data_IF_425049027307
#
_entry.id   IF_425049027307
#
_cell.length_a   1.000
_cell.length_b   1.000
_cell.length_c   1.000
_cell.angle_alpha   90.00
_cell.angle_beta   90.00
_cell.angle_gamma   90.00
#
_symmetry.space_group_name_H-M   'P 1'
#
loop_
_entity.id
_entity.type
_entity.pdbx_description
1 polymer ?
#
# COMPACT_ATOMS: atom_id res chain seq x y z
N UNK A 1 28.36 19.09 2.31
CA UNK A 1 27.05 18.32 2.78
C UNK A 1 27.70 17.52 4.29
N UNK A 2 27.09 17.94 5.05
CA UNK A 2 27.35 17.23 6.73
C UNK A 2 26.30 16.51 6.81
N UNK A 3 26.82 15.22 6.89
CA UNK A 3 25.89 13.99 7.08
C UNK A 3 25.96 14.41 8.79
N UNK A 4 24.90 14.62 9.36
CA UNK A 4 24.48 15.00 11.14
C UNK A 4 24.34 13.74 11.29
N UNK A 5 25.80 12.42 11.84
CA UNK A 5 25.52 11.57 12.35
C UNK A 5 25.14 11.18 13.72
N UNK A 6 23.55 11.01 13.69
CA UNK A 6 22.93 10.72 14.97
C UNK A 6 23.42 9.89 15.72
N UNK A 7 23.66 9.86 17.05
CA UNK A 7 24.32 9.11 18.20
C UNK A 7 23.59 9.08 19.37
N UNK A 8 22.73 7.78 19.57
CA UNK A 8 22.42 7.55 20.54
C UNK A 8 22.74 6.75 21.38
N UNK A 9 23.21 6.75 22.50
CA UNK A 9 23.48 6.13 23.86
C UNK A 9 22.51 5.43 24.86
N UNK A 10 22.69 4.18 25.16
CA UNK A 10 21.89 3.56 25.83
C UNK A 10 23.09 3.64 27.09
N UNK A 11 22.25 4.13 28.35
CA UNK A 11 22.87 4.51 29.71
C UNK A 11 22.51 3.88 30.92
N UNK A 12 22.94 3.49 32.08
CA UNK A 12 22.35 3.17 32.98
C UNK A 12 21.92 4.07 33.73
N UNK A 13 22.65 5.52 33.77
CA UNK A 13 22.12 6.68 34.70
C UNK A 13 22.31 7.50 33.89
N UNK A 14 21.65 8.62 33.34
CA UNK A 14 22.06 9.63 32.81
C UNK A 14 23.26 11.16 33.34
N UNK A 15 24.50 10.84 32.52
CA UNK A 15 25.43 11.62 33.02
C UNK A 15 24.41 13.16 32.75
N UNK A 16 25.64 14.01 34.48
CA UNK A 16 25.06 15.40 34.36
C UNK A 16 25.59 16.29 33.40
N UNK A 17 26.95 16.02 32.79
CA UNK A 17 27.18 16.91 31.20
C UNK A 17 26.74 16.14 29.92
N UNK A 18 26.32 16.41 29.13
CA UNK A 18 25.93 16.26 28.02
C UNK A 18 26.78 17.16 26.63
N UNK A 19 27.76 16.10 25.92
CA UNK A 19 27.99 16.88 24.88
C UNK A 19 26.98 17.45 23.85
N UNK A 20 27.42 18.50 23.43
CA UNK A 20 26.10 18.91 22.02
C UNK A 20 26.38 17.26 20.90
N UNK A 21 25.29 17.12 20.63
CA UNK A 21 24.79 16.15 19.70
C UNK A 21 24.65 14.79 20.07
N UNK A 22 24.59 14.15 21.67
CA UNK A 22 25.12 12.90 22.13
C UNK A 22 23.25 12.65 22.83
N UNK A 23 22.43 12.25 22.29
CA UNK A 23 21.08 11.78 23.55
C UNK A 23 21.55 10.57 24.24
N UNK A 24 21.24 10.65 25.64
CA UNK A 24 21.31 9.48 26.27
C UNK A 24 19.86 8.53 26.75
N UNK A 25 20.26 7.64 26.46
CA UNK A 25 18.31 7.22 26.57
C UNK A 25 18.89 5.88 27.76
N UNK A 26 17.65 6.28 28.86
CA UNK A 26 17.78 5.48 29.89
C UNK A 26 17.60 3.91 29.76
N UNK A 27 18.45 2.71 30.07
CA UNK A 27 18.33 1.34 30.04
C UNK A 27 17.44 0.71 30.72
N UNK A 28 17.40 1.08 32.08
CA UNK A 28 16.39 0.42 32.91
C UNK A 28 14.80 0.72 32.77
N UNK A 29 14.23 1.22 31.85
CA UNK A 29 12.78 1.62 31.30
C UNK A 29 11.97 0.20 30.54
N UNK A 30 10.85 0.19 30.23
CA UNK A 30 9.97 -0.07 29.34
C UNK A 30 10.33 0.17 27.48
N UNK A 31 10.63 -0.65 27.09
CA UNK A 31 11.04 -1.04 25.83
C UNK A 31 10.46 0.46 24.49
N UNK A 32 9.13 0.79 25.07
CA UNK A 32 8.27 1.42 24.87
C UNK A 32 8.68 2.43 24.61
N UNK A 33 8.97 3.02 25.93
CA UNK A 33 9.79 4.32 26.37
C UNK A 33 11.40 4.33 26.07
N UNK A 34 11.86 3.58 26.01
CA UNK A 34 13.52 3.86 25.21
C UNK A 34 12.97 4.22 23.32
N UNK A 35 11.97 3.35 22.80
CA UNK A 35 11.62 3.77 21.31
C UNK A 35 11.05 5.32 21.65
N UNK A 36 9.95 5.78 22.29
CA UNK A 36 9.99 6.89 22.06
C UNK A 36 10.70 7.52 22.47
N UNK A 37 12.03 7.57 23.00
CA UNK A 37 13.07 8.93 23.36
C UNK A 37 14.01 8.72 22.32
N UNK A 38 14.23 7.58 21.75
CA UNK A 38 15.08 7.54 20.42
C UNK A 38 14.07 8.57 19.26
N UNK A 39 13.18 8.06 18.75
CA UNK A 39 11.94 8.70 17.79
C UNK A 39 12.09 10.17 18.43
N UNK A 40 11.96 10.86 19.51
CA UNK A 40 11.61 12.58 19.95
C UNK A 40 13.28 12.75 19.01
N UNK A 41 14.18 12.68 19.51
CA UNK A 41 15.84 13.08 19.00
C UNK A 41 15.74 12.64 17.22
N UNK A 42 14.92 11.65 17.00
CA UNK A 42 15.34 12.09 15.78
C UNK A 42 14.12 12.63 14.25
N UNK A 43 13.73 13.50 14.76
CA UNK A 43 13.12 14.75 14.39
C UNK A 43 11.88 14.52 13.91
N UNK A 44 10.90 13.52 14.55
CA UNK A 44 9.55 13.62 13.73
C UNK A 44 8.74 13.32 15.46
N UNK A 45 7.56 14.54 15.08
CA UNK A 45 6.62 14.35 16.09
C UNK A 45 6.30 12.62 16.60
N UNK A 46 6.34 11.79 17.55
CA UNK A 46 5.95 10.32 17.23
C UNK A 46 4.25 10.88 17.49
N UNK A 47 3.37 10.09 16.24
CA UNK A 47 1.52 10.15 17.03
C UNK A 47 1.29 8.85 17.33
N UNK A 48 0.70 8.65 18.26
CA UNK A 48 -0.06 7.46 18.30
C UNK A 48 -1.56 7.33 17.65
N UNK A 49 -2.00 6.23 17.16
CA UNK A 49 -3.42 5.53 15.84
C UNK A 49 -4.36 5.90 18.03
N UNK A 50 -4.75 6.80 18.36
CA UNK A 50 -5.93 7.24 19.19
C UNK A 50 -6.86 7.07 18.55
N UNK A 51 -7.91 6.75 19.43
CA UNK A 51 -9.34 5.66 18.46
C UNK A 51 -10.46 7.14 18.27
N UNK A 52 -10.00 7.93 17.78
CA UNK A 52 -10.91 9.01 16.71
C UNK A 52 -11.25 8.87 15.77
N UNK A 53 -12.55 8.54 15.57
CA UNK A 53 -12.95 8.55 14.29
C UNK A 53 -12.37 8.27 13.22
N UNK A 54 -12.86 7.22 12.54
CA UNK A 54 -12.99 7.78 11.04
C UNK A 54 -12.83 8.43 10.21
N UNK A 55 -11.36 8.62 9.74
CA UNK A 55 -10.86 9.68 8.67
C UNK A 55 -10.36 9.42 7.35
N UNK A 56 -10.67 7.91 7.07
CA UNK A 56 -10.78 8.03 5.70
C UNK A 56 -12.00 8.59 4.69
N UNK A 57 -12.52 9.59 5.29
CA UNK A 57 -13.61 9.86 4.74
C UNK A 57 -13.20 10.74 3.61
N UNK A 58 -12.44 10.72 2.93
CA UNK A 58 -12.38 11.47 1.67
C UNK A 58 -11.09 10.70 0.39
N UNK A 59 -10.12 9.47 0.64
CA UNK A 59 -9.57 8.77 0.37
C UNK A 59 -10.52 7.46 -0.50
N UNK A 60 -10.52 7.79 -1.80
CA UNK A 60 -10.76 6.60 -2.46
C UNK A 60 -9.95 5.26 -2.38
N UNK A 61 -10.45 3.98 -1.92
CA UNK A 61 -9.70 2.91 -2.10
C UNK A 61 -10.03 1.55 -2.99
N UNK A 62 -9.01 1.39 -4.00
CA UNK A 62 -9.38 0.57 -5.09
C UNK A 62 -9.06 -0.34 -4.89
N UNK A 63 -9.47 -1.78 -4.81
CA UNK A 63 -8.88 -3.13 -5.17
C UNK A 63 -8.81 -3.49 -6.77
N UNK A 64 -7.83 -4.25 -6.71
CA UNK A 64 -7.22 -4.68 -8.48
C UNK A 64 -6.47 -6.43 -7.82
N UNK A 65 -7.32 -7.47 -8.12
CA UNK A 65 -7.38 -9.01 -7.71
C UNK A 65 -7.76 -9.26 -8.87
N UNK A 66 -6.83 -11.21 -8.60
CA UNK A 66 -7.37 -12.06 -9.51
C UNK A 66 -7.46 -12.99 -8.94
N UNK A 67 -8.26 -14.04 -9.17
CA UNK A 67 -8.72 -15.36 -8.78
C UNK A 67 -7.52 -16.45 -9.23
N UNK A 68 -7.65 -16.04 -10.67
CA UNK A 68 -7.01 -17.98 -11.58
C UNK A 68 -5.46 -17.50 -11.75
N UNK A 69 -5.33 -16.11 -12.38
CA UNK A 69 -4.23 -15.79 -13.55
C UNK A 69 -3.00 -14.24 -13.15
N UNK A 70 -2.76 -13.75 -12.82
CA UNK A 70 -2.34 -13.00 -12.14
C UNK A 70 -1.00 -12.27 -12.60
N UNK A 71 -0.78 -12.77 -14.17
CA UNK A 71 0.02 -12.09 -15.06
C UNK A 71 0.05 -10.91 -15.60
N UNK A 72 -1.46 -10.32 -15.61
CA UNK A 72 -1.90 -9.52 -15.90
C UNK A 72 -2.34 -8.61 -14.97
N UNK A 73 -2.52 -8.62 -13.13
CA UNK A 73 -3.09 -8.07 -12.62
C UNK A 73 -2.34 -6.80 -12.02
N UNK A 74 -0.46 -7.35 -11.82
CA UNK A 74 0.35 -5.91 -11.73
C UNK A 74 0.21 -5.07 -12.92
N UNK A 75 0.70 -5.66 -13.98
CA UNK A 75 -0.15 -4.57 -15.17
C UNK A 75 -1.07 -3.73 -15.11
N UNK A 76 -2.05 -4.60 -14.67
CA UNK A 76 -3.38 -3.29 -14.62
C UNK A 76 -3.43 -2.51 -13.31
N UNK A 77 -2.77 -2.79 -12.32
CA UNK A 77 -2.74 -1.80 -11.36
C UNK A 77 -1.91 -0.49 -11.45
N UNK A 78 -0.95 -0.88 -11.72
CA UNK A 78 0.29 0.16 -12.56
C UNK A 78 -0.20 0.84 -13.24
N UNK A 79 -0.75 0.66 -14.10
CA UNK A 79 -1.64 0.86 -15.11
C UNK A 79 -2.78 2.11 -15.18
N UNK A 80 -3.35 1.77 -14.39
CA UNK A 80 -4.76 2.19 -13.67
C UNK A 80 -4.37 3.44 -12.70
N UNK A 81 -3.08 2.95 -11.79
CA UNK A 81 -2.74 3.62 -10.82
C UNK A 81 -1.82 5.05 -11.73
N UNK A 82 -0.97 4.33 -12.88
CA UNK A 82 -1.00 5.74 -13.59
C UNK A 82 -1.84 6.66 -14.36
N UNK A 83 -2.48 5.97 -15.26
CA UNK A 83 -3.20 6.92 -15.74
C UNK A 83 -4.51 7.88 -14.60
N UNK A 84 -5.32 7.61 -13.60
CA UNK A 84 -5.43 8.00 -12.65
C UNK A 84 -4.72 9.63 -12.09
N UNK A 85 -3.10 9.19 -11.49
CA UNK A 85 -2.55 9.61 -10.89
C UNK A 85 -2.18 10.93 -12.28
N UNK A 86 -2.46 11.26 -13.16
CA UNK A 86 -2.26 12.22 -13.77
C UNK A 86 -3.62 13.54 -13.60
N UNK A 87 -4.58 13.37 -13.17
CA UNK A 87 -5.81 14.34 -12.27
C UNK A 87 -5.64 14.12 -10.63
N UNK A 88 -5.34 13.02 -9.97
CA UNK A 88 -5.26 12.70 -8.47
C UNK A 88 -4.10 12.61 -7.50
N UNK A 89 -3.85 12.46 -6.91
CA UNK A 89 -2.83 12.69 -5.64
C UNK A 89 -2.98 10.41 -5.57
N UNK A 90 -2.49 9.63 -6.33
CA UNK A 90 -2.51 8.36 -6.69
C UNK A 90 -1.63 7.88 -5.65
N UNK A 91 -1.81 6.71 -4.61
CA UNK A 91 -0.68 5.57 -4.22
C UNK A 91 -0.79 4.41 -4.47
N UNK A 92 -0.22 3.88 -4.99
CA UNK A 92 0.04 2.32 -5.42
C UNK A 92 0.29 1.46 -4.19
N UNK A 93 -0.17 0.69 -3.48
CA UNK A 93 0.15 -0.24 -3.02
C UNK A 93 0.39 -1.56 -3.09
N UNK A 94 1.36 -2.82 -3.03
CA UNK A 94 1.47 -4.21 -3.78
C UNK A 94 1.16 -5.25 -2.18
N UNK A 95 0.31 -5.56 -1.84
CA UNK A 95 0.10 -6.80 -1.77
C UNK A 95 -0.03 -8.25 -1.33
N UNK A 96 0.71 -8.32 -3.41
CA UNK A 96 0.50 -9.54 -4.12
C UNK A 96 2.05 -10.14 -3.67
N UNK A 97 2.04 -11.42 -3.55
CA UNK A 97 3.31 -12.36 -3.23
C UNK A 97 3.71 -12.35 -4.96
N UNK A 98 5.48 -12.10 -5.01
CA UNK A 98 5.79 -11.92 -5.94
C UNK A 98 5.35 -11.11 -7.25
N UNK A 99 4.88 -10.09 -7.33
CA UNK A 99 4.24 -9.38 -8.06
C UNK A 99 5.24 -8.76 -9.57
N UNK A 100 6.10 -8.84 -9.42
CA UNK A 100 7.53 -8.49 -9.87
C UNK A 100 7.36 -6.87 -9.62
N UNK A 101 6.89 -5.92 -9.10
CA UNK A 101 7.07 -4.62 -8.96
C UNK A 101 8.66 -4.27 -8.46
N UNK A 102 9.30 -5.15 -7.35
CA UNK A 102 10.20 -4.99 -6.94
C UNK A 102 11.80 -5.12 -8.26
N UNK A 103 11.55 -5.83 -8.82
CA UNK A 103 12.23 -6.04 -10.05
C UNK A 103 12.45 -5.23 -11.35
N UNK A 104 10.70 -4.29 -11.51
CA UNK A 104 10.51 -3.09 -12.51
C UNK A 104 10.57 -1.79 -11.80
N UNK A 105 11.03 -1.83 -10.08
CA UNK A 105 11.42 -0.26 -10.20
C UNK A 105 13.08 -0.37 -10.48
N UNK A 106 13.57 -1.72 -10.06
CA UNK A 106 15.47 -1.31 -10.22
C UNK A 106 15.73 -0.44 -8.77
N UNK A 107 15.06 -0.47 -7.65
CA UNK A 107 15.55 0.19 -6.75
C UNK A 107 15.80 -0.78 -5.32
N UNK A 108 16.96 -1.05 -4.56
CA UNK A 108 16.64 -0.86 -3.35
C UNK A 108 16.75 -0.25 -2.11
N UNK A 109 15.48 -0.12 -1.47
CA UNK A 109 15.72 0.33 -0.56
C UNK A 109 15.47 -0.02 0.94
N UNK A 110 16.00 1.05 2.02
CA UNK A 110 16.27 0.02 3.32
C UNK A 110 14.59 0.29 4.16
N UNK A 111 13.96 1.21 3.70
CA UNK A 111 12.52 1.01 4.47
C UNK A 111 11.24 0.85 2.79
N UNK A 112 10.21 -0.10 3.30
CA UNK A 112 9.51 -0.67 2.61
C UNK A 112 7.71 -0.97 3.42
N UNK A 113 6.94 -1.60 2.22
CA UNK A 113 5.38 -2.11 2.88
C UNK A 113 5.72 -2.86 4.39
N UNK A 114 6.71 -3.98 4.73
CA UNK A 114 7.19 -4.05 6.24
C UNK A 114 7.06 -3.03 7.20
N UNK A 115 8.07 -1.83 6.87
CA UNK A 115 8.08 -0.79 8.10
C UNK A 115 6.80 -0.05 7.95
N UNK A 116 6.06 -0.09 7.09
CA UNK A 116 4.79 0.76 7.35
C UNK A 116 3.87 -0.24 8.29
N UNK A 117 3.67 -1.24 7.77
CA UNK A 117 2.77 -2.80 8.95
C UNK A 117 3.05 -2.57 10.26
N UNK A 118 4.79 -2.60 10.57
CA UNK A 118 5.31 -2.45 12.06
C UNK A 118 4.83 -1.18 12.42
N UNK A 119 4.63 -0.53 11.54
CA UNK A 119 4.18 1.36 12.04
C UNK A 119 2.56 1.10 12.47
N UNK A 120 2.02 0.33 11.52
CA UNK A 120 0.81 -0.35 11.84
C UNK A 120 0.23 -0.88 12.72
N UNK A 121 0.68 -1.68 13.38
CA UNK A 121 0.67 -2.80 14.16
C UNK A 121 0.98 -2.31 15.50
N UNK A 122 2.47 -1.07 15.54
CA UNK A 122 2.37 -0.82 16.87
C UNK A 122 1.93 0.63 17.31
N UNK A 123 1.00 1.26 16.18
CA UNK A 123 0.02 2.20 16.29
C UNK A 123 1.20 3.68 16.75
N UNK A 124 2.12 3.81 16.27
CA UNK A 124 3.35 4.78 16.77
C UNK A 124 3.97 5.17 14.99
N UNK A 125 4.08 5.86 14.50
CA UNK A 125 4.49 6.47 13.13
C UNK A 125 4.87 8.07 13.38
N UNK A 126 5.92 8.11 12.37
CA UNK A 126 6.67 9.77 12.10
C UNK A 126 6.32 9.47 10.61
N UNK A 127 5.67 11.16 10.17
CA UNK A 127 5.52 11.50 8.58
C UNK A 127 6.61 11.25 7.41
N UNK A 128 8.24 11.65 8.58
CA UNK A 128 9.28 11.70 7.79
C UNK A 128 9.24 9.87 7.42
N UNK A 129 8.96 8.54 8.35
CA UNK A 129 9.16 7.54 8.14
C UNK A 129 8.08 7.22 6.88
N UNK A 130 6.93 7.52 7.40
CA UNK A 130 6.07 7.31 6.28
C UNK A 130 6.76 7.78 4.71
N UNK A 131 7.24 8.63 4.56
CA UNK A 131 8.01 9.40 3.28
C UNK A 131 8.96 8.21 3.21
N UNK A 132 9.61 7.80 3.21
CA UNK A 132 10.59 6.99 3.46
C UNK A 132 10.56 5.63 2.74
N UNK A 133 9.55 5.37 3.14
CA UNK A 133 8.47 4.29 2.43
C UNK A 133 7.98 4.19 0.92
N UNK A 134 7.85 5.65 0.62
CA UNK A 134 7.43 5.88 -0.40
C UNK A 134 8.34 6.44 -1.67
N UNK A 135 8.09 5.71 -2.69
CA UNK A 135 8.73 6.19 -4.05
C UNK A 135 8.00 7.01 -4.52
N UNK A 136 7.97 7.89 -6.13
CA UNK A 136 7.55 8.18 -6.84
C UNK A 136 8.27 7.64 -8.15
N UNK A 137 7.31 7.47 -8.86
CA UNK A 137 7.66 7.54 -10.42
C UNK A 137 6.91 8.51 -11.11
N UNK A 138 7.09 9.62 -11.95
CA UNK A 138 6.53 10.15 -12.83
C UNK A 138 5.66 11.15 -11.46
N UNK A 139 4.51 11.05 -11.73
CA UNK A 139 3.03 11.99 -11.08
C UNK A 139 2.48 10.48 -9.94
N UNK A 140 3.20 8.66 -10.03
CA UNK A 140 2.35 7.70 -8.70
C UNK A 140 3.40 8.16 -8.35
N UNK A 141 2.85 7.78 -6.76
CA UNK A 141 3.48 7.57 -5.78
C UNK A 141 3.05 6.23 -5.75
N UNK A 142 3.98 5.55 -4.64
CA UNK A 142 3.78 3.85 -4.46
C UNK A 142 4.47 3.38 -3.36
N UNK A 143 4.08 2.59 -2.25
CA UNK A 143 5.18 1.86 -1.52
C UNK A 143 5.92 1.07 -1.80
N UNK A 144 7.26 0.97 -1.81
CA UNK A 144 8.11 -0.23 -1.59
C UNK A 144 7.48 -1.31 -1.46
N UNK A 145 8.11 -2.22 -2.53
CA UNK A 145 7.10 -4.05 -2.03
C UNK A 145 7.67 -4.41 -1.07
N UNK A 146 6.94 -5.17 -0.36
CA UNK A 146 7.84 -5.93 1.03
C UNK A 146 8.72 -7.11 0.25
N UNK A 147 9.79 -7.04 1.34
CA UNK A 147 10.67 -7.93 1.21
C UNK A 147 10.65 -9.58 1.08
N UNK A 148 9.72 -9.44 2.71
CA UNK A 148 9.63 -10.94 2.67
C UNK A 148 7.87 -11.02 3.04
N UNK A 149 7.71 -11.79 1.95
CA UNK A 149 6.29 -12.26 1.53
C UNK A 149 5.22 -12.85 2.89
N UNK A 150 6.09 -13.23 3.70
CA UNK A 150 5.61 -13.72 4.70
C UNK A 150 4.77 -13.00 5.91
N UNK A 151 5.39 -11.82 5.87
CA UNK A 151 4.75 -10.81 6.67
C UNK A 151 3.25 -10.63 6.10
N UNK A 152 2.84 -10.49 4.73
CA UNK A 152 1.78 -10.15 4.56
C UNK A 152 0.59 -11.19 5.47
N UNK A 153 1.00 -12.51 5.67
CA UNK A 153 0.31 -13.35 6.07
C UNK A 153 -0.51 -13.48 7.95
N UNK A 154 0.38 -12.39 8.61
CA UNK A 154 0.28 -11.85 9.73
C UNK A 154 -0.56 -10.37 9.59
N UNK A 155 -1.25 -10.10 8.63
CA UNK A 155 -1.77 -8.56 8.50
C UNK A 155 -3.26 -8.79 8.28
N UNK A 156 -3.72 -7.83 10.13
CA UNK A 156 -4.89 -8.61 10.58
C UNK A 156 -5.92 -7.58 9.94
N UNK A 157 -7.40 -7.49 10.30
CA UNK A 157 -7.93 -6.54 10.40
C UNK A 157 -7.36 -4.94 11.19
N UNK A 158 -6.76 -4.62 12.43
CA UNK A 158 -6.53 -4.02 12.98
C UNK A 158 -5.34 -3.11 12.45
N UNK A 159 -4.34 -3.51 11.64
CA UNK A 159 -3.04 -3.74 10.87
C UNK A 159 -3.27 -3.18 9.58
N UNK A 160 -4.52 -3.26 8.85
CA UNK A 160 -5.39 -2.55 8.30
C UNK A 160 -5.27 -1.54 8.02
N UNK A 161 -6.58 -1.18 9.02
CA UNK A 161 -7.06 -0.55 9.65
C UNK A 161 -6.13 1.05 10.15
N UNK A 162 -5.05 0.45 10.99
CA UNK A 162 -4.59 1.89 11.07
C UNK A 162 -3.37 1.97 9.91
N UNK A 163 -3.26 1.10 9.12
CA UNK A 163 -2.59 1.47 7.97
C UNK A 163 -3.26 2.67 7.41
N UNK A 164 -4.75 2.24 7.05
CA UNK A 164 -5.01 3.19 5.83
C UNK A 164 -5.41 4.56 6.81
N UNK A 165 -5.49 4.21 8.35
CA UNK A 165 -5.73 5.94 8.98
C UNK A 165 -4.59 6.41 8.91
N UNK A 166 -3.34 5.91 9.12
CA UNK A 166 -2.46 6.61 9.27
C UNK A 166 -1.94 7.55 7.85
N UNK A 167 -1.71 6.32 6.94
CA UNK A 167 -1.80 6.83 5.15
C UNK A 167 -2.79 8.35 5.22
N UNK A 168 -4.21 8.24 5.07
CA UNK A 168 -5.09 9.18 4.95
C UNK A 168 -4.84 10.40 6.07
N UNK A 169 -4.31 10.40 7.16
CA UNK A 169 -4.37 10.99 7.93
C UNK A 169 -2.82 11.90 7.82
N UNK A 170 -1.84 11.11 7.42
CA UNK A 170 -0.57 12.34 6.85
C UNK A 170 -0.50 12.37 5.78
N UNK A 171 -1.01 11.61 4.60
CA UNK A 171 -0.39 11.91 3.43
C UNK A 171 -1.49 12.42 1.96
N UNK A 172 -2.49 12.73 2.52
CA UNK A 172 -3.76 13.36 1.60
C UNK A 172 -3.62 12.64 0.53
N UNK A 173 -4.04 11.40 0.24
CA UNK A 173 -4.25 10.99 -0.67
C UNK A 173 -5.74 11.02 -1.27
N UNK A 174 -5.61 10.84 -2.70
CA UNK A 174 -7.34 11.28 -3.32
C UNK A 174 -7.75 9.32 -3.46
N UNK A 175 -6.59 8.90 -3.62
CA UNK A 175 -6.87 7.24 -4.10
C UNK A 175 -5.83 6.37 -3.79
N UNK A 176 -6.22 5.29 -3.50
CA UNK A 176 -5.50 4.74 -2.81
C UNK A 176 -5.43 3.28 -3.86
N UNK A 177 -4.78 2.59 -4.53
CA UNK A 177 -5.16 1.44 -5.48
C UNK A 177 -3.79 0.20 -4.71
N UNK A 178 -4.67 -0.91 -4.22
CA UNK A 178 -4.34 -1.89 -3.43
C UNK A 178 -4.09 -3.03 -4.51
N UNK A 179 -2.96 -3.55 -4.91
CA UNK A 179 -3.17 -4.74 -6.13
C UNK A 179 -2.85 -6.06 -5.01
N UNK A 180 -4.24 -6.52 -4.80
CA UNK A 180 -4.46 -7.62 -3.61
C UNK A 180 -4.10 -8.83 -4.24
N UNK A 181 -3.12 -9.66 -3.08
CA UNK A 181 -2.53 -10.80 -3.50
C UNK A 181 -3.08 -11.97 -2.59
N UNK A 182 -2.57 -13.08 -2.31
CA UNK A 182 -3.19 -13.99 -1.25
C UNK A 182 -3.76 -13.43 -0.10
N UNK A 183 -4.77 -14.16 0.27
CA UNK A 183 -5.78 -13.75 1.13
C UNK A 183 -5.19 -13.96 2.78
N UNK A 184 -4.94 -12.71 3.51
CA UNK A 184 -4.60 -12.30 4.77
C UNK A 184 -5.77 -11.99 5.82
N UNK A 185 -5.57 -12.46 6.90
CA UNK A 185 -6.85 -12.11 7.50
C UNK A 185 -7.87 -10.45 7.75
N UNK A 186 -7.06 -9.74 7.09
CA UNK A 186 -7.92 -8.75 7.22
C UNK A 186 -8.27 -8.49 5.48
N UNK A 187 -8.39 -9.34 4.65
CA UNK A 187 -8.39 -9.30 3.12
C UNK A 187 -9.87 -8.78 3.00
N UNK A 188 -11.40 -9.15 3.41
CA UNK A 188 -12.06 -9.20 3.16
C UNK A 188 -12.78 -7.75 4.06
N UNK A 189 -12.56 -7.87 4.95
CA UNK A 189 -12.31 -6.07 5.58
C UNK A 189 -11.68 -4.85 4.79
N UNK A 190 -11.16 -4.96 4.09
CA UNK A 190 -10.12 -4.21 3.18
C UNK A 190 -11.66 -3.78 1.76
N UNK A 191 -11.43 -5.24 1.45
CA UNK A 191 -12.84 -5.08 0.18
C UNK A 191 -13.90 -4.59 0.30
N UNK A 192 -14.36 -4.47 1.55
CA UNK A 192 -15.40 -4.02 2.31
C UNK A 192 -15.65 -2.50 2.15
N UNK A 193 -14.40 -1.82 2.33
CA UNK A 193 -13.93 -0.70 2.12
C UNK A 193 -13.80 -0.10 0.99
N UNK A 194 -13.46 -0.75 0.00
CA UNK A 194 -13.08 -0.36 -1.27
C UNK A 194 -14.44 0.23 -2.32
N UNK A 195 -14.10 0.94 -2.44
CA UNK A 195 -15.32 1.90 -3.55
C UNK A 195 -15.24 0.81 -5.11
N UNK A 196 -14.40 0.63 -5.36
CA UNK A 196 -14.42 0.07 -6.80
C UNK A 196 -13.10 -1.18 -6.23
N UNK A 197 -13.71 -2.89 -7.09
CA UNK A 197 -13.02 -3.82 -6.79
C UNK A 197 -13.07 -4.13 -8.52
N UNK A 198 -11.65 -4.17 -8.87
CA UNK A 198 -11.11 -4.87 -10.30
C UNK A 198 -10.63 -6.17 -10.25
N UNK A 199 -11.72 -7.42 -10.74
CA UNK A 199 -11.68 -8.76 -10.51
C UNK A 199 -10.87 -8.99 -11.99
N UNK A 200 -9.69 -9.16 -12.02
CA UNK A 200 -8.89 -9.19 -13.63
C UNK A 200 -8.55 -10.63 -14.06
N UNK A 201 -9.15 -11.05 -14.42
CA UNK A 201 -9.55 -12.72 -15.03
C UNK A 201 -9.71 -13.05 -16.49
N UNK A 202 -9.20 -13.75 -17.12
CA UNK A 202 -9.13 -14.42 -18.30
C UNK A 202 -10.91 -15.40 -18.60
N UNK A 203 -11.76 -15.02 -19.50
CA UNK A 203 -13.09 -15.45 -19.55
C UNK A 203 -12.72 -17.47 -19.94
N UNK A 204 -13.35 -18.15 -19.44
CA UNK A 204 -13.04 -19.32 -19.20
C UNK A 204 -14.23 -20.17 -18.29
N UNK A 205 -14.42 -21.61 -18.62
CA UNK A 205 -15.54 -22.06 -17.63
C UNK A 205 -15.20 -22.31 -16.28
N UNK A 206 -13.74 -22.76 -15.81
CA UNK A 206 -12.88 -22.64 -14.86
C UNK A 206 -13.07 -21.07 -13.93
N UNK A 207 -12.75 -20.30 -14.99
CA UNK A 207 -12.69 -18.65 -13.61
C UNK A 207 -14.14 -17.92 -13.78
N UNK A 208 -15.14 -18.75 -14.41
CA UNK A 208 -16.53 -18.48 -14.17
C UNK A 208 -17.11 -19.24 -12.57
N UNK A 209 -16.65 -20.79 -12.48
CA UNK A 209 -16.75 -21.47 -11.10
C UNK A 209 -16.38 -20.63 -9.74
N UNK A 210 -15.02 -20.33 -10.62
CA UNK A 210 -13.95 -19.21 -9.56
C UNK A 210 -14.54 -17.91 -9.04
N UNK A 211 -14.93 -17.39 -9.73
CA UNK A 211 -16.25 -16.13 -9.64
C UNK A 211 -17.14 -16.28 -8.99
N UNK A 212 -17.92 -17.26 -9.50
CA UNK A 212 -19.23 -17.83 -8.36
C UNK A 212 -18.56 -18.37 -6.99
N UNK A 213 -17.81 -18.87 -6.51
CA UNK A 213 -17.39 -19.46 -5.68
C UNK A 213 -16.92 -17.91 -4.34
N UNK A 214 -16.41 -17.40 -5.38
CA UNK A 214 -16.08 -16.17 -4.74
C UNK A 214 -17.17 -15.31 -4.37
N UNK A 215 -17.98 -15.22 -5.10
CA UNK A 215 -19.46 -14.29 -4.70
C UNK A 215 -20.26 -15.05 -3.73
N UNK A 216 -20.30 -15.83 -3.97
CA UNK A 216 -20.93 -16.91 -2.38
C UNK A 216 -20.06 -16.84 -1.51
N UNK A 217 -18.73 -16.61 -1.17
CA UNK A 217 -18.14 -16.62 -0.21
C UNK A 217 -18.37 -15.15 0.25
N UNK A 218 -18.43 -14.14 -0.45
CA UNK A 218 -18.78 -12.65 -0.14
C UNK A 218 -20.19 -12.63 0.73
N UNK A 219 -20.98 -13.13 0.08
CA UNK A 219 -22.44 -13.04 0.69
C UNK A 219 -22.50 -13.71 1.83
N UNK A 220 -21.90 -14.83 1.97
CA UNK A 220 -21.57 -15.53 3.37
C UNK A 220 -21.45 -14.94 4.19
N UNK A 221 -20.11 -13.81 4.12
CA UNK A 221 -19.79 -12.96 4.95
C UNK A 221 -20.50 -11.77 4.98
N UNK A 222 -21.84 -11.98 4.81
CA UNK A 222 -22.62 -10.47 4.79
C UNK A 222 -21.86 -9.19 3.97
N UNK A 223 -21.21 -9.36 3.21
CA UNK A 223 -20.21 -8.50 2.19
C UNK A 223 -21.41 -8.41 0.73
N UNK A 224 -22.61 -8.60 0.55
CA UNK A 224 -23.32 -8.72 -0.86
C UNK A 224 -23.23 -7.08 -1.19
N UNK A 225 -22.77 -5.89 -0.42
CA UNK A 225 -22.84 -4.77 -1.10
C UNK A 225 -21.38 -4.95 -1.55
N UNK A 226 -20.31 -5.51 -1.26
CA UNK A 226 -19.04 -5.60 -2.19
C UNK A 226 -19.30 -6.51 -3.22
N UNK A 227 -20.17 -6.97 -3.80
CA UNK A 227 -20.50 -7.77 -4.80
C UNK A 227 -20.93 -7.03 -6.08
N UNK A 228 -22.00 -6.12 -5.70
CA UNK A 228 -22.26 -5.15 -6.67
C UNK A 228 -21.20 -3.81 -7.11
N UNK A 229 -19.94 -3.68 -6.40
CA UNK A 229 -18.43 -3.10 -6.63
C UNK A 229 -17.66 -3.94 -7.44
N UNK A 230 -17.90 -4.95 -7.85
CA UNK A 230 -16.97 -6.22 -8.69
C UNK A 230 -17.10 -5.76 -9.89
N UNK A 231 -15.90 -5.39 -10.65
CA UNK A 231 -15.98 -5.16 -12.33
C UNK A 231 -15.59 -6.12 -12.94
N UNK A 232 -15.93 -7.33 -13.51
CA UNK A 232 -15.09 -7.96 -13.91
C UNK A 232 -14.35 -7.16 -15.09
N UNK A 233 -12.97 -7.90 -15.40
CA UNK A 233 -11.68 -7.26 -16.35
C UNK A 233 -11.49 -8.03 -17.09
N UNK A 234 -11.35 -8.59 -18.41
CA UNK A 234 -10.89 -8.94 -19.16
C UNK A 234 -9.56 -8.31 -19.51
N UNK A 235 -8.55 -8.90 -19.56
CA UNK A 235 -7.53 -7.93 -20.39
C UNK A 235 -6.93 -8.41 -21.54
N UNK A 236 -6.92 -7.70 -22.49
CA UNK A 236 -6.84 -8.05 -23.86
C UNK A 236 -4.90 -8.57 -23.59
N UNK A 237 -4.57 -10.09 -24.73
CA UNK A 237 -3.19 -10.46 -24.51
C UNK A 237 -2.51 -9.28 -24.79
N UNK A 238 -1.32 -8.85 -24.19
CA UNK A 238 -0.26 -7.98 -24.43
C UNK A 238 1.08 -9.05 -24.36
N UNK A 239 1.73 -8.81 -25.16
CA UNK A 239 3.54 -9.22 -25.43
C UNK A 239 4.21 -8.17 -24.70
N UNK A 240 5.05 -8.31 -23.56
CA UNK A 240 5.32 -7.33 -22.27
C UNK A 240 7.04 -7.80 -22.31
N UNK A 241 7.55 -7.18 -23.67
CA UNK A 241 9.18 -7.19 -23.26
C UNK A 241 9.78 -7.60 -22.23
N UNK A 242 10.59 -8.03 -21.65
CA UNK A 242 11.91 -7.57 -20.46
C UNK A 242 12.17 -6.02 -20.94
N UNK A 243 11.91 -5.22 -19.84
CA UNK A 243 12.11 -3.19 -19.96
C UNK A 243 11.92 -2.86 -18.50
N UNK A 244 12.76 -1.65 -18.64
CA UNK A 244 12.62 -0.89 -17.55
C UNK A 244 10.96 -0.71 -17.27
N UNK A 245 10.74 -0.39 -16.01
CA UNK A 245 9.74 0.36 -15.97
C UNK A 245 8.85 1.43 -16.33
N UNK A 246 9.70 2.13 -16.58
CA UNK A 246 9.41 3.57 -17.59
C UNK A 246 8.61 3.26 -19.12
N UNK A 247 9.54 2.55 -19.57
CA UNK A 247 8.81 1.86 -20.85
C UNK A 247 7.55 0.76 -20.86
N UNK A 248 7.58 0.21 -20.07
CA UNK A 248 6.58 -1.08 -19.68
C UNK A 248 5.31 0.15 -19.13
N UNK A 249 5.36 1.13 -18.66
CA UNK A 249 4.02 2.01 -17.98
C UNK A 249 3.62 2.68 -19.44
N UNK A 250 4.24 2.76 -19.64
CA UNK A 250 4.48 3.74 -21.09
C UNK A 250 3.81 2.70 -22.45
N UNK A 251 4.38 1.84 -22.49
CA UNK A 251 3.58 0.80 -23.32
C UNK A 251 2.09 0.32 -23.16
N UNK A 252 2.12 0.33 -21.82
CA UNK A 252 0.82 -0.15 -21.25
C UNK A 252 -0.65 0.54 -21.58
N UNK A 253 0.12 2.11 -21.28
CA UNK A 253 -0.45 3.15 -21.19
C UNK A 253 -1.13 3.39 -22.58
N UNK A 254 -0.20 3.28 -23.39
CA UNK A 254 -0.49 3.83 -25.21
C UNK A 254 -0.90 2.41 -25.95
N UNK A 255 -1.15 1.19 -25.71
CA UNK A 255 -1.78 0.21 -26.10
C UNK A 255 -3.07 0.34 -25.79
N UNK A 256 -3.78 -0.82 -26.39
CA UNK A 256 -5.14 -1.36 -26.22
C UNK A 256 -5.67 -1.68 -24.47
N UNK A 257 -4.92 -1.93 -24.00
CA UNK A 257 -4.63 -2.17 -22.63
C UNK A 257 -5.32 -0.80 -21.79
N UNK A 258 -4.36 0.09 -22.38
CA UNK A 258 -4.37 1.25 -21.43
C UNK A 258 -5.76 2.29 -22.08
N UNK A 259 -6.61 2.03 -23.10
CA UNK A 259 -7.86 2.04 -23.63
C UNK A 259 -8.93 1.54 -22.94
N UNK A 260 -8.44 0.32 -22.66
CA UNK A 260 -9.87 -0.54 -21.87
C UNK A 260 -9.85 -0.08 -20.59
N UNK A 261 -8.39 0.30 -19.82
CA UNK A 261 -8.63 1.27 -18.26
C UNK A 261 -9.18 2.30 -18.52
N UNK A 262 -9.02 3.69 -19.49
CA UNK A 262 -9.41 4.78 -19.87
C UNK A 262 -10.93 4.97 -20.07
N UNK A 263 -11.55 3.74 -20.31
CA UNK A 263 -12.59 4.06 -21.13
C UNK A 263 -13.68 3.18 -19.94
N UNK A 264 -13.08 2.82 -19.25
CA UNK A 264 -13.70 2.53 -17.19
C UNK A 264 -13.66 3.73 -16.11
N UNK A 265 -12.55 3.95 -16.84
CA UNK A 265 -12.18 5.12 -15.62
C UNK A 265 -12.79 6.47 -16.31
N UNK A 266 -13.26 6.28 -17.04
CA UNK A 266 -14.47 7.94 -17.26
C UNK A 266 -15.60 7.55 -16.86
N UNK A 267 -16.29 6.93 -16.63
CA UNK A 267 -17.49 6.54 -15.81
C UNK A 267 -17.27 6.85 -14.19
N UNK A 268 -16.02 6.92 -13.29
CA UNK A 268 -15.47 6.85 -11.91
C UNK A 268 -15.68 8.98 -12.01
N UNK A 269 -15.32 9.50 -12.69
CA UNK A 269 -14.89 10.95 -12.55
C UNK A 269 -16.19 11.73 -12.76
N UNK A 270 -17.55 11.16 -13.49
CA UNK A 270 -18.69 12.41 -13.23
C UNK A 270 -19.27 12.25 -12.23
N UNK A 271 -18.59 11.29 -10.97
CA UNK A 271 -19.66 11.22 -9.59
C UNK A 271 -18.80 12.26 -8.20
N UNK A 272 -18.76 13.38 -8.74
CA UNK A 272 -18.08 14.45 -7.63
C UNK A 272 -19.17 15.47 -7.88
#
# INVERSE_FOLDING_TARGET
PYTTLFRSQIVEETPIDSEEGIYFVEKYQEVNRIVEEILKHVGGEVRDLTSEGSLIGQTRLISVYSLADNQYQMPFAMTLSSILSENEKVLLMDFQENSGLSRMLEQSVEHNLDELLVMAESGRYSTNRINSCIGRKHKLDYVYPIENTECLCEINTVICNNLLQMLGKEMHYDCIVLNMGTRFKGFFDILGRCSDIYLVQKKGGISQWREYEFTEELIERGLSNVVERIKLIEPPVITTPVSTCDKLVELWKWNEFGDVIRNMTRGISCAG
#
